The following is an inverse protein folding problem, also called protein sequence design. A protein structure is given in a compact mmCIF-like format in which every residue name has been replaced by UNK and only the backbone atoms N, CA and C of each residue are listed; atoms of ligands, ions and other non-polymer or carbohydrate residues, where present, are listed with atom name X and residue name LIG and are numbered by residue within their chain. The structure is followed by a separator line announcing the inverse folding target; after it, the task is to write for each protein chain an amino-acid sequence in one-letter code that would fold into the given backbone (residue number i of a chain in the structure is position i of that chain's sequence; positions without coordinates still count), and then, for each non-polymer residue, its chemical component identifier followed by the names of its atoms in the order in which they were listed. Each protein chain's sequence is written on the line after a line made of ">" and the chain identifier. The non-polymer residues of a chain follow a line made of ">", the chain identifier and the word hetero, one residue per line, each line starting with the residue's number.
data_IF_287465130149
#
_entry.id   IF_287465130149
#
_cell.length_a   1.000
_cell.length_b   1.000
_cell.length_c   1.000
_cell.angle_alpha   90.00
_cell.angle_beta   90.00
_cell.angle_gamma   90.00
#
_symmetry.space_group_name_H-M   'P 1'
#
loop_
_entity.id
_entity.type
_entity.pdbx_description
1 polymer ?
#
# COMPACT_ATOMS: atom_id res chain seq x y z
N UNK A 1 -10.40 9.48 -1.06
CA UNK A 1 -8.79 9.59 -1.35
C UNK A 1 -8.23 10.87 -0.51
N UNK A 2 -7.05 10.75 0.20
CA UNK A 2 -6.74 11.27 0.97
C UNK A 2 -4.83 11.42 0.93
N UNK A 3 -4.59 13.21 0.89
CA UNK A 3 -3.05 13.27 0.73
C UNK A 3 -2.37 12.68 2.31
N UNK A 4 -1.43 12.31 1.72
CA UNK A 4 -0.54 12.05 3.39
C UNK A 4 1.14 11.77 2.98
N UNK A 5 1.78 11.42 3.84
CA UNK A 5 3.13 11.06 3.74
C UNK A 5 3.37 9.79 4.27
N UNK A 6 4.20 8.54 3.45
CA UNK A 6 4.96 7.03 3.66
C UNK A 6 5.91 7.72 4.17
N UNK A 7 6.83 6.56 5.33
CA UNK A 7 7.56 6.33 5.80
C UNK A 7 8.22 4.75 5.80
N UNK A 8 9.19 5.13 5.16
CA UNK A 8 10.10 3.41 5.35
C UNK A 8 11.52 3.64 5.58
N UNK A 9 12.43 2.33 5.73
CA UNK A 9 13.17 2.77 6.00
C UNK A 9 14.17 1.09 5.07
N UNK A 10 14.98 1.52 3.92
CA UNK A 10 15.31 0.44 3.03
C UNK A 10 16.44 -0.31 3.86
N UNK A 11 16.47 -1.43 4.41
CA UNK A 11 17.35 -2.71 5.09
C UNK A 11 18.54 -3.02 3.99
N UNK A 12 19.58 -3.15 4.21
CA UNK A 12 20.41 -3.48 3.72
C UNK A 12 20.15 -5.39 2.99
N UNK A 13 20.21 -5.28 1.42
CA UNK A 13 20.04 -6.32 0.77
C UNK A 13 18.33 -5.80 0.19
N UNK A 14 18.06 -4.61 0.39
CA UNK A 14 16.92 -3.99 -0.06
C UNK A 14 17.17 -3.34 -1.35
N UNK A 15 16.54 -3.36 -2.93
CA UNK A 15 16.84 -2.62 -3.68
C UNK A 15 15.58 -1.01 -3.74
N UNK A 16 15.41 -0.11 -3.41
CA UNK A 16 14.65 0.38 -3.02
C UNK A 16 14.46 1.45 -4.46
N UNK A 17 13.58 1.91 -5.36
CA UNK A 17 13.12 2.42 -6.53
C UNK A 17 13.57 4.36 -5.99
N UNK A 18 13.24 4.26 -4.80
CA UNK A 18 13.49 5.39 -4.02
C UNK A 18 14.08 5.50 -2.72
N UNK A 19 14.95 6.34 -2.60
CA UNK A 19 15.79 6.78 -1.10
C UNK A 19 16.90 6.08 -1.49
N UNK A 20 17.71 5.92 0.13
CA UNK A 20 19.20 4.97 0.13
C UNK A 20 18.83 4.07 1.19
N UNK A 21 19.63 2.73 1.46
CA UNK A 21 19.72 1.99 2.11
C UNK A 21 20.64 2.25 3.98
N UNK A 22 19.46 2.40 4.96
CA UNK A 22 19.77 2.75 6.28
C UNK A 22 19.53 4.24 6.52
N UNK A 23 18.53 4.25 5.66
CA UNK A 23 17.96 6.00 6.03
C UNK A 23 16.62 5.93 6.05
N UNK A 24 16.14 6.75 6.77
CA UNK A 24 14.46 6.80 6.58
C UNK A 24 14.26 7.71 5.37
N UNK A 25 13.15 7.63 5.09
CA UNK A 25 12.57 8.45 3.61
C UNK A 25 11.72 8.77 3.71
N UNK A 26 11.18 9.75 3.40
CA UNK A 26 9.68 10.52 3.48
C UNK A 26 9.42 10.73 1.95
N UNK A 27 8.13 9.93 1.66
CA UNK A 27 7.65 10.17 0.40
C UNK A 27 6.22 10.67 0.58
N UNK A 28 5.76 11.83 -0.53
CA UNK A 28 4.50 11.81 -0.78
C UNK A 28 3.34 11.18 -1.68
N UNK A 29 2.34 10.44 -0.85
CA UNK A 29 1.57 9.48 -1.04
C UNK A 29 0.02 9.71 -1.18
N UNK A 30 -0.59 9.15 -1.59
CA UNK A 30 -2.32 9.45 -1.57
C UNK A 30 -2.88 7.82 -1.31
N UNK A 31 -4.02 8.43 0.07
CA UNK A 31 -4.58 6.71 0.82
C UNK A 31 -5.57 6.51 -0.37
N UNK A 32 -5.71 5.67 -0.80
CA UNK A 32 -7.23 5.18 -1.59
C UNK A 32 -7.82 3.88 -0.54
N UNK A 33 -9.13 4.32 -0.55
CA UNK A 33 -10.26 3.63 0.27
C UNK A 33 -11.19 3.70 -0.48
N UNK A 34 -11.91 2.45 -0.45
CA UNK A 34 -13.07 1.82 -0.85
C UNK A 34 -13.51 0.56 -0.32
N UNK A 35 -14.99 0.48 -0.08
CA UNK A 35 -15.72 -0.96 0.34
C UNK A 35 -15.83 -2.05 -1.04
N UNK A 36 -15.78 -3.11 -0.61
CA UNK A 36 -15.63 -4.52 -1.54
C UNK A 36 -16.17 -5.60 -1.12
N UNK A 37 -17.34 -6.48 -1.89
CA UNK A 37 -17.56 -7.86 -1.48
C UNK A 37 -16.52 -8.37 -1.29
N UNK A 38 -16.73 -9.73 -0.13
CA UNK A 38 -15.57 -9.92 0.92
C UNK A 38 -14.96 -11.36 -0.89
N UNK A 39 -15.97 -11.24 -1.69
CA UNK A 39 -15.31 -12.90 -2.63
C UNK A 39 -14.38 -12.09 -3.46
N UNK A 40 -14.35 -10.75 -3.97
CA UNK A 40 -13.55 -10.00 -4.93
C UNK A 40 -12.62 -9.58 -4.28
N UNK A 41 -11.94 -9.93 -2.88
CA UNK A 41 -10.64 -9.06 -2.35
C UNK A 41 -9.50 -9.41 -3.21
N UNK A 42 -9.36 -11.07 -3.11
CA UNK A 42 -8.29 -11.55 -4.13
C UNK A 42 -8.23 -10.91 -5.38
N UNK A 43 -9.07 -11.21 -6.40
CA UNK A 43 -8.92 -10.28 -7.88
C UNK A 43 -8.54 -8.77 -7.54
N UNK A 44 -9.15 -8.05 -6.83
CA UNK A 44 -8.84 -6.81 -6.01
C UNK A 44 -7.34 -6.67 -5.90
N UNK A 45 -7.00 -7.53 -5.48
CA UNK A 45 -5.27 -7.05 -4.73
C UNK A 45 -4.30 -7.47 -6.09
N UNK A 46 -4.47 -8.83 -7.22
CA UNK A 46 -4.32 -8.66 -8.53
C UNK A 46 -3.95 -7.64 -9.37
N UNK A 47 -5.30 -7.09 -9.23
CA UNK A 47 -5.52 -6.14 -10.30
C UNK A 47 -4.54 -4.44 -9.73
N UNK A 48 -4.72 -4.39 -8.27
CA UNK A 48 -4.12 -3.43 -7.37
C UNK A 48 -2.30 -3.73 -7.67
N UNK A 49 -2.00 -4.74 -7.92
CA UNK A 49 -0.47 -5.00 -7.90
C UNK A 49 -0.11 -5.06 -9.21
N UNK A 50 -1.16 -5.67 -9.96
CA UNK A 50 -0.97 -5.23 -11.52
C UNK A 50 -0.81 -3.83 -12.33
N UNK A 51 -1.55 -2.55 -11.81
CA UNK A 51 -1.85 -1.34 -11.91
C UNK A 51 -0.64 -0.33 -11.29
N UNK A 52 -0.15 -1.27 -9.99
CA UNK A 52 0.93 -0.34 -9.19
C UNK A 52 2.35 -0.29 -9.95
N UNK A 53 2.97 0.76 -9.81
CA UNK A 53 4.70 1.21 -10.04
C UNK A 53 5.17 0.07 -9.56
N UNK A 54 4.62 -0.23 -8.35
CA UNK A 54 6.40 -0.85 -7.33
C UNK A 54 6.08 -2.59 -7.26
N UNK A 55 6.64 -3.18 -6.79
CA UNK A 55 6.79 -4.45 -6.63
C UNK A 55 5.98 -4.49 -5.49
N UNK A 56 6.40 -3.76 -3.92
CA UNK A 56 5.55 -4.13 -2.87
C UNK A 56 4.95 -3.24 -2.85
N UNK A 57 3.22 -3.46 -2.90
CA UNK A 57 2.39 -2.69 -2.23
C UNK A 57 1.56 -2.84 -1.09
N UNK A 58 1.53 -2.00 -0.16
CA UNK A 58 1.11 -1.54 0.73
C UNK A 58 -0.43 -1.56 0.63
N UNK A 59 -0.85 -2.45 1.53
CA UNK A 59 -2.52 -3.01 1.31
C UNK A 59 -3.17 -3.51 2.59
N UNK A 60 -3.75 -2.27 3.45
CA UNK A 60 -4.63 -3.07 3.98
C UNK A 60 -6.04 -3.43 4.39
N UNK A 61 -6.74 -4.70 4.70
CA UNK A 61 -8.01 -4.61 4.12
C UNK A 61 -8.76 -5.23 5.98
N UNK A 62 -9.77 -4.12 6.11
CA UNK A 62 -10.57 -4.56 7.05
C UNK A 62 -12.06 -5.10 6.87
N UNK A 63 -12.56 -5.88 7.40
CA UNK A 63 -13.79 -5.92 8.08
C UNK A 63 -15.01 -5.04 8.42
N UNK A 64 -15.78 -4.61 7.40
CA UNK A 64 -16.81 -3.85 7.86
C UNK A 64 -17.79 -4.38 8.95
N UNK A 65 -18.04 -4.04 9.75
CA UNK A 65 -18.98 -4.79 11.11
C UNK A 65 -19.93 -4.14 10.82
N UNK A 66 -21.25 -4.67 10.37
CA UNK A 66 -22.60 -3.94 10.86
C UNK A 66 -22.65 -4.02 12.45
N UNK A 67 -22.85 -2.63 13.37
CA UNK A 67 -23.55 -2.92 14.74
C UNK A 67 -24.86 -2.34 14.65
N UNK A 68 -25.94 -3.24 15.06
CA UNK A 68 -27.13 -3.17 15.24
C UNK A 68 -27.47 -1.98 16.64
#
# INVERSE_FOLDING_TARGET
>A
MSEGHGYFLPMEGSNPTIGKQGRIEKVAEVKIEFVCEQDKIKDIIEAIKKAHPYEEVPIDIFQLLDYE
#
